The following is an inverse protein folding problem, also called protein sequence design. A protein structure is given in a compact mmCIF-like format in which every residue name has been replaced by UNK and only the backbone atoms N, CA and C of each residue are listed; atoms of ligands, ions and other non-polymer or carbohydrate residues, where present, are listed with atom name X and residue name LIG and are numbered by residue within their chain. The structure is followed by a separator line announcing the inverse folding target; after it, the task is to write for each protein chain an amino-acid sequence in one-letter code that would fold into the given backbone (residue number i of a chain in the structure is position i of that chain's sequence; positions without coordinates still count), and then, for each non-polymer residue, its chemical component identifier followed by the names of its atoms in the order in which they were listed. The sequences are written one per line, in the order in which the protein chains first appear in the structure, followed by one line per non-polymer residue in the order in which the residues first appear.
data_IF_997337229708
#
_entry.id   IF_997337229708
#
_cell.length_a   1.000
_cell.length_b   1.000
_cell.length_c   1.000
_cell.angle_alpha   90.00
_cell.angle_beta   90.00
_cell.angle_gamma   90.00
#
_symmetry.space_group_name_H-M   'P 1'
#
loop_
_entity.id
_entity.type
_entity.pdbx_description
1 polymer ?
#
# COMPACT_ATOMS: atom_id res chain seq x y z
N UNK A 1 8.81 11.58 -42.67
CA UNK A 1 8.53 10.38 -42.45
C UNK A 1 8.64 9.52 -43.11
N UNK A 2 9.09 8.14 -43.00
CA UNK A 2 9.72 7.03 -43.72
C UNK A 2 9.23 6.02 -43.72
N UNK A 3 8.73 5.24 -43.73
CA UNK A 3 7.83 3.75 -43.76
C UNK A 3 9.23 2.88 -44.57
N UNK A 4 9.48 1.53 -43.55
CA UNK A 4 10.20 0.75 -44.38
C UNK A 4 8.64 -0.77 -44.31
N UNK A 5 8.18 -0.94 -45.43
CA UNK A 5 7.46 -2.23 -45.64
C UNK A 5 8.32 -3.31 -45.85
N UNK A 6 8.12 -4.66 -45.32
CA UNK A 6 8.83 -5.58 -45.90
C UNK A 6 8.79 -7.05 -44.56
N UNK A 7 8.40 -8.02 -44.99
CA UNK A 7 8.09 -8.61 -46.04
C UNK A 7 6.83 -9.97 -45.41
N UNK A 8 6.90 -10.61 -46.58
CA UNK A 8 5.99 -11.97 -46.61
C UNK A 8 5.99 -13.18 -46.02
N UNK A 9 4.97 -13.44 -45.33
CA UNK A 9 4.72 -15.00 -45.70
C UNK A 9 5.30 -15.85 -45.38
N UNK A 10 4.82 -16.57 -44.38
CA UNK A 10 4.96 -18.05 -43.71
C UNK A 10 5.62 -18.91 -42.52
N UNK A 11 4.94 -18.52 -41.32
CA UNK A 11 5.42 -19.03 -40.52
C UNK A 11 3.92 -19.66 -40.01
N UNK A 12 4.33 -21.19 -39.88
CA UNK A 12 3.04 -22.27 -39.36
C UNK A 12 2.54 -21.70 -37.78
N UNK A 13 1.30 -22.01 -37.35
CA UNK A 13 0.96 -22.20 -35.93
C UNK A 13 2.07 -23.00 -35.24
N UNK A 14 2.49 -22.65 -34.62
CA UNK A 14 3.72 -23.08 -33.50
C UNK A 14 4.24 -22.24 -33.14
N UNK A 15 4.40 -21.62 -31.91
CA UNK A 15 5.19 -20.73 -31.14
C UNK A 15 6.20 -20.19 -31.53
N UNK A 16 5.49 -18.79 -32.30
CA UNK A 16 5.96 -17.73 -32.53
C UNK A 16 7.17 -16.99 -31.01
N UNK A 17 8.05 -16.73 -31.11
CA UNK A 17 8.58 -15.95 -29.71
C UNK A 17 7.97 -14.81 -29.57
N UNK A 18 7.88 -14.73 -27.86
CA UNK A 18 6.87 -13.43 -28.05
C UNK A 18 7.38 -12.19 -28.31
N UNK A 19 6.02 -11.43 -29.03
CA UNK A 19 6.65 -10.31 -29.70
C UNK A 19 7.19 -9.08 -28.40
N UNK A 20 8.26 -8.16 -28.84
CA UNK A 20 8.67 -7.21 -28.02
C UNK A 20 7.95 -6.83 -26.64
N UNK A 21 6.22 -6.18 -27.64
CA UNK A 21 5.01 -5.78 -27.01
C UNK A 21 4.91 -6.93 -25.53
N UNK A 22 4.79 -8.01 -26.11
CA UNK A 22 4.21 -9.39 -25.08
C UNK A 22 4.91 -9.49 -24.18
N UNK A 23 6.26 -9.40 -24.42
CA UNK A 23 7.60 -9.80 -23.41
C UNK A 23 7.67 -8.30 -22.43
N UNK A 24 7.69 -7.32 -22.48
CA UNK A 24 7.13 -5.89 -22.23
C UNK A 24 6.31 -5.49 -21.51
N UNK A 25 5.38 -6.34 -21.80
CA UNK A 25 3.99 -6.64 -20.85
C UNK A 25 3.71 -7.25 -20.07
N UNK A 26 5.11 -8.65 -19.74
CA UNK A 26 4.92 -9.78 -19.15
C UNK A 26 5.06 -9.52 -17.92
N UNK A 27 3.98 -9.27 -16.86
CA UNK A 27 4.48 -9.29 -14.93
C UNK A 27 5.85 -9.72 -14.87
N UNK A 28 6.48 -10.56 -15.34
CA UNK A 28 7.67 -11.03 -15.33
C UNK A 28 8.68 -10.38 -15.44
N UNK A 29 8.42 -10.05 -16.83
CA UNK A 29 9.87 -9.15 -17.04
C UNK A 29 9.77 -8.23 -16.95
N UNK A 30 8.83 -7.63 -16.32
CA UNK A 30 8.57 -6.47 -16.18
C UNK A 30 9.34 -5.94 -14.70
N UNK A 31 8.97 -7.19 -13.73
CA UNK A 31 10.02 -7.52 -12.47
C UNK A 31 11.48 -7.56 -12.42
N UNK A 32 11.79 -8.39 -13.38
CA UNK A 32 13.29 -8.34 -14.11
C UNK A 32 13.98 -6.84 -14.26
N UNK A 33 13.03 -6.24 -15.53
CA UNK A 33 13.67 -5.06 -15.98
C UNK A 33 13.79 -4.04 -14.15
N UNK A 34 12.48 -4.08 -13.30
CA UNK A 34 12.66 -3.24 -12.34
C UNK A 34 14.18 -3.47 -11.46
N UNK A 35 14.20 -4.77 -11.48
CA UNK A 35 15.53 -5.00 -10.28
C UNK A 35 16.63 -4.89 -11.35
N UNK A 36 16.80 -4.92 -12.58
CA UNK A 36 18.00 -4.23 -12.70
C UNK A 36 18.10 -2.82 -13.10
N UNK A 37 17.44 -1.65 -13.20
CA UNK A 37 17.29 -0.76 -13.60
C UNK A 37 17.02 0.09 -12.46
N UNK A 38 16.78 -0.68 -11.41
CA UNK A 38 16.32 -0.17 -9.79
C UNK A 38 17.14 -1.12 -8.86
N UNK A 39 18.07 -1.21 -8.82
CA UNK A 39 18.62 -2.24 -8.35
C UNK A 39 18.68 -2.04 -6.52
N UNK A 40 18.92 -0.95 -6.48
CA UNK A 40 18.96 -0.64 -4.72
C UNK A 40 17.60 -0.16 -4.02
N UNK A 41 17.35 -1.88 -3.57
CA UNK A 41 15.78 -1.22 -2.01
C UNK A 41 16.30 -0.28 -1.16
N UNK A 42 15.31 0.51 -0.93
CA UNK A 42 15.04 1.47 0.03
C UNK A 42 13.71 1.20 1.10
N UNK A 43 13.75 0.98 2.49
CA UNK A 43 12.86 0.55 3.22
C UNK A 43 12.51 1.62 3.69
N UNK A 44 11.32 1.89 3.59
CA UNK A 44 10.49 3.02 4.08
C UNK A 44 9.63 2.88 4.89
N UNK A 45 10.29 2.40 6.01
CA UNK A 45 9.23 1.90 7.24
C UNK A 45 8.37 1.37 6.99
N UNK A 46 7.20 0.96 8.03
CA UNK A 46 6.51 -0.02 7.80
C UNK A 46 5.01 0.75 8.31
N UNK A 47 4.00 -0.57 8.77
CA UNK A 47 2.76 0.02 8.79
C UNK A 47 2.14 -1.35 9.16
N UNK A 48 0.60 -0.85 9.36
CA UNK A 48 -0.13 -1.66 9.65
C UNK A 48 -1.32 -1.77 9.95
N UNK A 49 -2.01 -2.77 9.34
CA UNK A 49 -3.24 -3.51 8.41
C UNK A 49 -3.77 -4.46 9.66
N UNK A 50 -5.60 -4.54 9.15
CA UNK A 50 -5.82 -5.32 10.49
C UNK A 50 -6.04 -6.56 9.36
N UNK A 51 -5.78 -8.24 9.38
CA UNK A 51 -6.06 -9.08 8.71
C UNK A 51 -7.40 -9.59 9.80
N UNK A 52 -8.50 -10.34 8.49
CA UNK A 52 -9.73 -11.49 8.88
C UNK A 52 -9.55 -13.15 8.53
N UNK A 53 -9.28 -14.09 9.03
CA UNK A 53 -9.23 -15.40 8.58
C UNK A 53 -11.06 -15.70 8.49
N UNK A 54 -11.05 -15.94 7.19
CA UNK A 54 -11.90 -15.88 6.76
C UNK A 54 -12.04 -17.41 6.03
N UNK A 55 -12.63 -18.94 5.85
CA UNK A 55 -12.49 -20.07 5.68
C UNK A 55 -10.84 -20.15 5.21
N UNK A 56 -10.49 -20.11 5.96
CA UNK A 56 -8.85 -20.41 5.85
C UNK A 56 -7.78 -19.82 5.74
N UNK A 57 -8.44 -18.50 4.39
CA UNK A 57 -7.75 -17.81 3.59
C UNK A 57 -7.48 -16.16 4.78
N UNK A 58 -6.16 -15.36 4.93
CA UNK A 58 -6.46 -14.51 5.61
C UNK A 58 -6.61 -13.09 4.60
N UNK A 59 -7.68 -12.27 4.89
CA UNK A 59 -7.90 -11.30 4.33
C UNK A 59 -7.64 -9.96 4.56
N UNK A 60 -6.97 -9.34 3.94
CA UNK A 60 -6.92 -7.71 4.71
C UNK A 60 -7.29 -6.30 4.12
N UNK A 61 -7.85 -5.57 5.18
CA UNK A 61 -8.55 -3.98 4.80
C UNK A 61 -7.39 -3.40 3.71
N UNK A 62 -7.93 -1.97 3.69
CA UNK A 62 -6.93 -1.43 2.74
C UNK A 62 -7.73 0.16 3.46
N UNK A 63 -6.65 0.63 4.76
CA UNK A 63 -5.73 1.14 4.59
C UNK A 63 -4.76 1.32 5.51
N UNK A 64 -3.68 1.90 5.27
CA UNK A 64 -2.33 1.50 6.01
C UNK A 64 -1.97 2.28 6.92
N UNK A 65 -1.93 2.09 8.19
CA UNK A 65 -1.72 2.78 9.42
C UNK A 65 -0.73 2.81 9.34
N UNK A 66 0.00 3.98 10.68
CA UNK A 66 0.92 4.09 10.45
C UNK A 66 1.40 3.85 12.38
N UNK A 67 0.62 2.95 13.07
CA UNK A 67 0.92 2.61 14.34
C UNK A 67 0.19 1.91 14.60
N UNK A 68 0.43 0.77 15.36
CA UNK A 68 0.06 -0.52 15.57
C UNK A 68 -1.74 -0.07 16.60
N UNK A 69 -1.66 0.69 17.20
CA UNK A 69 -3.17 1.31 17.88
C UNK A 69 -4.07 2.16 16.80
N UNK A 70 -3.85 2.63 15.79
CA UNK A 70 -4.68 2.93 15.00
C UNK A 70 -5.41 1.93 14.03
N UNK A 71 -4.21 1.02 14.10
CA UNK A 71 -4.93 -0.56 13.59
C UNK A 71 -5.87 -1.46 14.68
N UNK A 72 -5.92 -1.21 16.17
CA UNK A 72 -6.63 -1.65 16.86
C UNK A 72 -8.12 -0.39 16.89
N UNK A 73 -7.44 0.49 17.21
CA UNK A 73 -8.83 1.63 16.90
C UNK A 73 -9.87 0.98 15.45
N UNK A 74 -9.38 1.28 14.36
CA UNK A 74 -10.04 0.97 13.43
C UNK A 74 -10.22 -0.61 13.36
N UNK A 75 -9.97 -1.35 14.44
CA UNK A 75 -10.74 -2.62 14.50
C UNK A 75 -11.79 -2.62 15.28
N UNK A 76 -11.83 -1.55 16.54
CA UNK A 76 -12.69 -1.50 17.46
C UNK A 76 -14.05 -0.99 16.37
N UNK A 77 -13.76 0.36 15.76
CA UNK A 77 -14.72 0.81 14.85
C UNK A 77 -15.57 -0.26 14.17
N UNK A 78 -14.36 -1.11 12.95
CA UNK A 78 -15.00 -2.40 12.72
C UNK A 78 -16.09 -3.24 13.80
N UNK A 79 -15.68 -3.35 14.84
CA UNK A 79 -16.34 -4.47 15.87
C UNK A 79 -18.01 -3.24 16.11
N UNK A 80 -17.59 -2.38 16.32
CA UNK A 80 -19.02 -1.20 16.77
C UNK A 80 -19.96 -0.86 15.63
N UNK A 81 -19.56 -1.20 14.47
CA UNK A 81 -20.11 -0.90 13.02
C UNK A 81 -20.92 -2.67 12.86
N UNK A 82 -20.38 -3.67 12.89
CA UNK A 82 -20.76 -4.85 13.03
C UNK A 82 -22.05 -4.99 14.17
N UNK A 83 -21.62 -4.72 15.25
CA UNK A 83 -22.71 -4.85 16.56
C UNK A 83 -23.97 -3.78 16.10
N UNK A 84 -23.71 -2.63 15.38
CA UNK A 84 -24.74 -1.73 15.42
C UNK A 84 -26.27 -2.50 14.10
N UNK A 85 -25.54 -3.44 13.40
CA UNK A 85 -26.05 -3.96 12.51
C UNK A 85 -27.29 -4.57 12.80
N UNK A 86 -28.69 -4.54 12.01
CA UNK A 86 -30.19 -5.34 12.22
C UNK A 86 -29.80 -6.58 12.14
N UNK A 87 -29.39 -6.93 11.07
CA UNK A 87 -28.50 -8.52 10.89
C UNK A 87 -27.59 -9.03 11.28
N UNK A 88 -26.98 -8.56 12.17
CA UNK A 88 -26.52 -9.41 13.32
C UNK A 88 -26.80 -10.20 14.35
N UNK A 89 -26.74 -11.77 14.91
CA UNK A 89 -27.25 -12.02 15.38
C UNK A 89 -26.79 -11.14 17.00
N UNK A 90 -27.87 -11.48 17.85
CA UNK A 90 -27.77 -10.90 19.25
C UNK A 90 -26.23 -11.49 19.88
N UNK A 91 -25.64 -12.36 20.13
CA UNK A 91 -24.56 -13.09 20.41
C UNK A 91 -23.42 -12.62 19.75
N UNK A 92 -23.64 -12.56 18.86
CA UNK A 92 -22.51 -11.76 18.06
C UNK A 92 -22.02 -10.10 18.53
N UNK A 93 -23.60 -9.48 18.48
CA UNK A 93 -23.09 -8.40 18.84
C UNK A 93 -22.94 -8.20 20.31
N UNK A 94 -23.13 -8.78 21.26
CA UNK A 94 -22.66 -8.88 22.20
C UNK A 94 -21.10 -9.23 22.19
N UNK A 95 -20.36 -10.10 21.42
CA UNK A 95 -19.17 -10.02 21.76
C UNK A 95 -18.33 -8.91 20.85
N UNK A 96 -19.33 -8.52 20.18
CA UNK A 96 -19.07 -7.42 19.35
C UNK A 96 -18.70 -6.01 20.03
N UNK A 97 -19.47 -5.86 20.94
CA UNK A 97 -19.19 -5.12 22.02
C UNK A 97 -18.42 -5.06 23.30
N UNK A 98 -18.56 -6.12 23.55
CA UNK A 98 -17.29 -6.75 24.59
C UNK A 98 -16.01 -6.22 24.02
N UNK A 99 -15.83 -6.86 22.93
CA UNK A 99 -14.64 -6.85 22.54
C UNK A 99 -13.87 -5.50 22.11
N UNK A 100 -15.00 -4.46 21.20
CA UNK A 100 -14.58 -2.83 21.02
C UNK A 100 -14.04 -2.71 22.72
N UNK A 101 -15.02 -2.89 23.72
CA UNK A 101 -14.84 -2.05 24.86
C UNK A 101 -13.40 -3.03 25.68
N UNK A 102 -13.01 -3.94 25.27
CA UNK A 102 -11.45 -4.67 25.66
C UNK A 102 -10.73 -3.60 24.75
N UNK A 103 -10.52 -3.14 23.42
CA UNK A 103 -9.57 -2.57 22.47
C UNK A 103 -9.62 -0.97 23.10
N UNK A 104 -10.28 -0.80 23.66
CA UNK A 104 -10.36 0.32 24.65
C UNK A 104 -9.91 1.19 25.86
N UNK A 105 -9.19 -0.40 26.29
CA UNK A 105 -8.57 -0.43 27.71
C UNK A 105 -7.11 -1.62 27.45
N UNK A 106 -6.77 -2.15 26.48
CA UNK A 106 -5.78 -2.94 26.21
C UNK A 106 -5.43 -3.15 24.95
N UNK A 107 -4.27 -3.12 24.28
CA UNK A 107 -3.43 -3.34 23.59
C UNK A 107 -3.59 -4.28 22.73
N UNK A 108 -4.05 -5.75 22.91
CA UNK A 108 -4.25 -7.02 21.68
C UNK A 108 -4.16 -6.91 20.25
N UNK A 109 -3.18 -7.81 19.59
CA UNK A 109 -2.88 -7.66 18.21
C UNK A 109 -3.59 -8.55 17.77
N UNK A 110 -3.86 -9.58 18.58
CA UNK A 110 -5.01 -11.25 17.99
C UNK A 110 -6.07 -11.29 18.93
N UNK A 111 -7.16 -11.19 18.14
CA UNK A 111 -8.56 -11.20 19.08
C UNK A 111 -9.50 -12.35 18.26
N UNK A 112 -9.77 -13.52 18.82
CA UNK A 112 -11.23 -14.08 17.95
C UNK A 112 -12.66 -13.66 18.53
N UNK A 113 -13.32 -13.22 17.97
CA UNK A 113 -14.62 -12.55 18.11
C UNK A 113 -16.02 -13.26 17.04
N UNK A 114 -16.94 -13.80 18.01
CA UNK A 114 -18.27 -14.05 16.83
C UNK A 114 -17.78 -15.62 16.16
N UNK A 115 -16.69 -16.03 16.38
CA UNK A 115 -16.40 -17.12 16.11
C UNK A 115 -14.99 -16.59 14.94
N UNK A 116 -14.37 -15.81 14.86
CA UNK A 116 -13.62 -15.00 13.34
C UNK A 116 -12.20 -14.09 14.21
N UNK A 117 -11.28 -15.07 13.37
CA UNK A 117 -9.86 -14.40 13.86
C UNK A 117 -9.10 -13.25 13.68
N UNK A 118 -9.04 -12.15 13.91
CA UNK A 118 -8.61 -11.19 13.54
C UNK A 118 -7.48 -10.47 13.99
N UNK A 119 -6.62 -9.95 13.54
CA UNK A 119 -4.63 -9.70 13.50
C UNK A 119 -4.67 -8.62 13.10
N UNK A 120 -3.36 -7.47 13.93
CA UNK A 120 -3.21 -6.38 13.33
C UNK A 120 -1.64 -7.16 12.63
N UNK A 121 -1.52 -6.59 11.85
CA UNK A 121 -0.48 -7.05 10.51
C UNK A 121 0.34 -6.42 10.36
N UNK A 122 1.40 -6.50 10.31
CA UNK A 122 3.11 -5.57 10.09
C UNK A 122 2.56 -5.58 8.53
N UNK A 123 3.35 -4.60 8.03
CA UNK A 123 3.16 -4.57 6.67
C UNK A 123 4.59 -3.48 6.52
N UNK A 124 5.50 -4.46 6.06
CA UNK A 124 6.75 -3.55 5.62
C UNK A 124 7.22 -3.10 4.03
N UNK A 125 7.37 -1.60 4.37
CA UNK A 125 7.57 -0.83 3.09
C UNK A 125 9.16 -1.04 2.09
N UNK A 126 8.77 -1.13 0.72
CA UNK A 126 10.40 -0.62 0.41
C UNK A 126 10.21 0.11 -1.15
N UNK A 127 10.93 0.94 -1.72
CA UNK A 127 11.19 1.21 -2.99
C UNK A 127 12.14 0.90 -4.01
N UNK A 128 11.96 0.89 -5.04
CA UNK A 128 13.44 0.67 -5.65
C UNK A 128 13.99 1.85 -6.66
N UNK A 129 15.59 1.97 -6.20
CA UNK A 129 15.98 3.31 -6.64
C UNK A 129 17.42 2.89 -7.77
N UNK A 130 16.78 3.23 -9.15
CA UNK A 130 18.24 3.47 -9.66
C UNK A 130 19.08 4.81 -9.66
N UNK A 131 19.77 4.94 -10.68
CA UNK A 131 20.66 5.87 -11.11
C UNK A 131 19.85 7.17 -11.53
N UNK A 132 18.39 6.54 -12.31
CA UNK A 132 17.80 8.11 -12.65
C UNK A 132 16.67 8.34 -11.56
N UNK A 133 16.65 7.79 -9.78
CA UNK A 133 16.16 7.94 -8.70
C UNK A 133 14.87 7.26 -8.27
N UNK A 134 14.12 7.33 -7.73
CA UNK A 134 12.96 6.37 -7.64
C UNK A 134 12.13 5.62 -8.62
N UNK A 135 11.77 4.35 -8.59
CA UNK A 135 11.58 3.60 -9.41
C UNK A 135 9.86 4.30 -10.02
N UNK A 136 9.59 4.82 -11.60
CA UNK A 136 8.13 5.16 -11.64
C UNK A 136 7.21 3.83 -11.69
N UNK A 137 5.77 4.33 -12.03
CA UNK A 137 5.11 3.04 -12.67
C UNK A 137 5.14 2.82 -13.97
N UNK A 138 5.48 1.07 -13.52
CA UNK A 138 5.32 -0.02 -14.76
C UNK A 138 4.21 -0.22 -15.69
N UNK A 139 4.48 0.05 -17.19
CA UNK A 139 3.40 -0.76 -17.77
C UNK A 139 2.35 -1.58 -17.67
N UNK A 140 3.44 -2.75 -16.31
CA UNK A 140 2.42 -3.83 -16.55
C UNK A 140 1.29 -3.11 -15.21
N UNK A 141 1.44 -1.85 -14.85
CA UNK A 141 0.60 -1.14 -13.79
C UNK A 141 -0.64 -1.09 -14.18
N UNK A 142 -1.24 -1.70 -13.19
CA UNK A 142 -3.16 -1.23 -13.51
C UNK A 142 -3.47 0.31 -13.51
N UNK A 143 -3.47 0.76 -14.54
CA UNK A 143 -3.61 2.13 -14.73
C UNK A 143 -5.63 2.82 -14.08
N UNK A 144 -6.08 1.98 -14.03
CA UNK A 144 -7.07 2.51 -13.82
C UNK A 144 -7.43 1.43 -12.88
N UNK A 145 -7.56 1.25 -11.38
CA UNK A 145 -8.11 0.36 -10.26
C UNK A 145 -9.28 1.62 -9.40
N UNK A 146 -10.56 0.72 -10.00
CA UNK A 146 -11.34 1.64 -8.87
C UNK A 146 -11.27 1.55 -7.34
N UNK A 147 -11.14 2.83 -6.90
CA UNK A 147 -11.48 3.27 -5.93
C UNK A 147 -12.56 2.29 -4.85
N UNK A 148 -12.52 1.23 -4.51
CA UNK A 148 -13.55 0.44 -4.06
C UNK A 148 -14.09 0.57 -2.52
N UNK A 149 -13.98 1.80 -2.08
CA UNK A 149 -14.72 2.09 -1.31
C UNK A 149 -16.00 2.12 -1.56
N UNK A 150 -16.50 1.65 -0.40
CA UNK A 150 -18.02 1.68 -0.67
C UNK A 150 -18.61 2.40 -0.23
N UNK A 151 -20.19 3.20 -0.64
CA UNK A 151 -20.72 3.61 0.00
C UNK A 151 -21.56 3.52 1.55
N UNK A 152 -20.85 2.61 2.20
CA UNK A 152 -20.68 1.79 3.40
C UNK A 152 -19.61 1.70 3.64
N UNK A 153 -18.72 2.44 4.22
CA UNK A 153 -17.35 1.88 4.81
C UNK A 153 -17.46 0.81 5.62
N UNK A 154 -18.86 0.75 6.25
CA UNK A 154 -19.26 -0.74 7.15
C UNK A 154 -19.27 -2.05 6.66
N UNK A 155 -19.46 -2.07 5.34
CA UNK A 155 -20.17 -3.21 4.24
C UNK A 155 -19.45 -4.53 3.94
N UNK A 156 -17.89 -3.76 4.23
CA UNK A 156 -16.96 -4.66 4.18
C UNK A 156 -15.46 -4.45 4.15
N UNK A 157 -14.87 -4.71 4.96
CA UNK A 157 -14.18 -4.69 5.79
C UNK A 157 -13.06 -5.95 5.53
N UNK A 158 -11.69 -6.19 5.34
CA UNK A 158 -10.83 -6.88 5.48
C UNK A 158 -11.61 -7.65 3.72
N UNK A 159 -11.02 -6.86 2.68
CA UNK A 159 -11.49 -7.52 0.91
C UNK A 159 -10.30 -8.54 0.25
N UNK A 160 -8.82 -7.93 0.75
CA UNK A 160 -8.23 -7.84 0.04
C UNK A 160 -7.57 -9.97 0.24
N UNK A 161 -7.25 -10.74 -0.12
CA UNK A 161 -7.02 -12.20 0.01
C UNK A 161 -5.58 -12.12 0.16
N UNK A 162 -5.07 -12.01 0.96
CA UNK A 162 -3.43 -12.67 1.06
C UNK A 162 -3.19 -13.59 -0.13
N UNK A 163 -2.37 -13.20 -0.87
CA UNK A 163 -1.93 -14.18 -1.95
C UNK A 163 -0.89 -15.03 -1.30
N UNK A 164 -0.95 -16.31 -2.18
CA UNK A 164 0.11 -17.42 -1.64
C UNK A 164 1.78 -17.00 -0.76
N UNK A 165 2.43 -17.48 0.11
CA UNK A 165 3.35 -16.98 0.84
C UNK A 165 4.41 -17.46 -0.20
N UNK A 166 5.21 -16.99 -0.52
CA UNK A 166 6.50 -17.77 -1.09
C UNK A 166 7.70 -17.67 -0.12
N UNK A 167 9.27 -18.57 -1.06
CA UNK A 167 10.22 -18.28 0.19
C UNK A 167 11.14 -17.17 -0.43
N UNK A 168 11.56 -16.59 0.45
CA UNK A 168 12.54 -15.67 0.24
C UNK A 168 14.09 -16.56 -0.63
N UNK A 169 14.52 -16.02 -1.86
CA UNK A 169 15.12 -16.22 -2.85
C UNK A 169 14.84 -17.00 -3.58
N UNK A 170 13.65 -17.98 -3.89
CA UNK A 170 13.28 -18.57 -4.61
C UNK A 170 13.20 -18.15 -5.99
N UNK A 171 12.81 -18.62 -7.00
CA UNK A 171 12.00 -18.30 -8.73
C UNK A 171 11.21 -17.60 -8.92
N UNK A 172 10.10 -17.89 -7.97
CA UNK A 172 9.34 -16.65 -8.22
C UNK A 172 9.58 -15.29 -7.80
N UNK A 173 10.38 -15.09 -6.72
CA UNK A 173 11.12 -14.12 -6.56
C UNK A 173 12.13 -13.28 -6.92
N UNK A 174 12.70 -14.17 -8.34
CA UNK A 174 13.43 -13.87 -9.10
C UNK A 174 14.63 -13.60 -8.48
N UNK A 175 14.69 -14.74 -7.13
CA UNK A 175 16.45 -14.75 -6.51
C UNK A 175 16.38 -13.62 -5.54
N UNK A 176 15.64 -12.59 -4.85
CA UNK A 176 15.29 -11.81 -4.11
C UNK A 176 15.58 -12.36 -3.14
N UNK A 177 16.30 -12.07 -2.09
CA UNK A 177 16.00 -12.10 -0.37
C UNK A 177 15.52 -10.91 0.13
N UNK A 178 14.66 -11.36 1.30
CA UNK A 178 13.95 -10.75 1.89
C UNK A 178 14.16 -10.57 3.53
N UNK A 179 15.63 -10.83 3.96
CA UNK A 179 16.04 -11.11 4.99
C UNK A 179 16.46 -10.12 5.69
N UNK A 180 15.88 -8.57 5.27
CA UNK A 180 16.20 -7.14 6.00
C UNK A 180 16.35 -7.25 7.31
N UNK A 181 17.46 -6.68 7.70
CA UNK A 181 17.75 -6.51 9.60
C UNK A 181 18.08 -4.90 9.04
N UNK A 182 17.31 -3.98 10.42
CA UNK A 182 18.13 -2.60 10.25
C UNK A 182 19.38 -2.92 10.85
N UNK A 183 19.95 -2.21 10.23
CA UNK A 183 21.92 -1.97 10.45
C UNK A 183 21.77 -1.65 12.06
N UNK A 184 22.88 -1.89 12.62
CA UNK A 184 23.17 -1.78 14.30
C UNK A 184 24.00 -0.07 13.86
N UNK A 185 23.14 1.02 15.22
CA UNK A 185 22.76 2.24 14.74
C UNK A 185 22.20 2.95 14.12
N UNK A 186 21.13 2.40 13.24
CA UNK A 186 20.02 3.07 12.88
C UNK A 186 18.69 2.59 13.44
N UNK A 187 19.17 1.48 14.59
CA UNK A 187 17.71 1.20 14.83
C UNK A 187 18.43 0.55 16.87
N UNK A 188 17.21 0.71 17.18
CA UNK A 188 17.69 0.01 18.46
C UNK A 188 17.71 -1.37 18.82
N UNK A 189 18.62 -1.55 19.89
CA UNK A 189 18.89 -3.11 19.71
C UNK A 189 18.00 -4.30 19.63
N UNK A 190 16.38 -3.64 20.47
CA UNK A 190 15.28 -4.51 20.53
C UNK A 190 14.87 -4.59 19.59
N UNK A 191 14.65 -3.40 18.45
CA UNK A 191 14.36 -3.66 17.14
C UNK A 191 15.49 -4.94 16.24
N UNK A 192 16.59 -4.90 16.03
CA UNK A 192 17.19 -5.68 15.82
C UNK A 192 16.91 -7.52 16.31
N UNK A 193 16.85 -7.01 17.49
CA UNK A 193 16.14 -8.79 17.93
C UNK A 193 15.21 -8.91 17.38
N UNK A 194 14.12 -8.09 17.68
CA UNK A 194 12.78 -8.84 17.06
C UNK A 194 12.86 -8.71 15.30
N UNK A 195 13.31 -8.21 14.84
CA UNK A 195 13.44 -8.32 13.31
C UNK A 195 14.08 -9.69 13.00
N UNK A 196 14.92 -9.76 13.64
CA UNK A 196 15.82 -11.39 13.43
C UNK A 196 14.71 -12.14 14.11
N UNK A 197 14.21 -12.16 15.20
CA UNK A 197 13.39 -13.56 15.33
C UNK A 197 11.91 -13.67 14.38
N UNK A 198 11.65 -12.16 13.75
CA UNK A 198 10.66 -12.20 13.17
C UNK A 198 11.24 -12.86 11.30
N UNK A 199 12.51 -13.35 11.22
CA UNK A 199 13.13 -14.25 10.23
C UNK A 199 12.57 -15.80 10.44
N UNK A 200 13.23 -16.21 11.32
CA UNK A 200 12.48 -17.73 12.17
C UNK A 200 11.40 -17.78 12.30
N UNK A 201 10.57 -17.41 13.09
CA UNK A 201 8.63 -17.28 13.48
C UNK A 201 7.92 -17.18 12.35
N UNK A 202 8.14 -16.18 10.70
CA UNK A 202 7.43 -15.92 9.98
C UNK A 202 8.95 -16.15 8.69
N UNK A 203 8.95 -17.21 7.77
CA UNK A 203 9.61 -17.14 7.22
C UNK A 203 9.74 -17.06 5.86
N UNK A 204 8.15 -16.93 5.38
CA UNK A 204 7.74 -16.85 4.37
C UNK A 204 7.41 -15.25 4.13
N UNK A 205 7.35 -15.07 2.68
CA UNK A 205 6.63 -13.69 2.27
C UNK A 205 5.64 -13.51 1.59
N UNK A 206 4.69 -12.54 1.94
CA UNK A 206 3.78 -12.17 0.60
C UNK A 206 3.99 -10.66 -0.13
N UNK A 207 3.90 -10.81 -1.00
CA UNK A 207 4.09 -9.55 -2.11
C UNK A 207 2.41 -9.23 -2.27
N UNK A 208 2.26 -7.57 -1.57
CA UNK A 208 1.21 -7.24 -1.88
C UNK A 208 0.96 -6.12 -3.09
N UNK A 209 -0.03 -6.11 -3.61
CA UNK A 209 -0.71 -5.25 -4.88
C UNK A 209 1.01 -3.41 -4.94
N UNK A 210 0.95 -3.00 -5.65
CA UNK A 210 1.41 -2.10 -5.29
C UNK A 210 1.25 -0.78 -4.99
N UNK A 211 1.92 0.50 -4.14
CA UNK A 211 1.11 1.48 -4.15
C UNK A 211 1.60 2.64 -4.90
N UNK A 212 1.13 3.68 -5.04
CA UNK A 212 1.49 4.85 -5.91
C UNK A 212 1.62 6.31 -4.69
N UNK A 213 3.09 7.14 -5.00
CA UNK A 213 2.81 7.88 -4.38
C UNK A 213 3.84 8.85 -4.84
N UNK A 214 3.52 10.52 -4.92
CA UNK A 214 3.90 11.70 -5.25
C UNK A 214 5.20 12.25 -4.43
N UNK A 215 6.06 12.02 -5.02
CA UNK A 215 7.31 12.36 -4.12
C UNK A 215 7.46 13.98 -5.31
N UNK A 216 8.34 14.66 -4.41
CA UNK A 216 8.81 16.39 -4.57
C UNK A 216 10.46 16.08 -4.58
N UNK A 217 11.30 16.44 -5.46
CA UNK A 217 13.00 16.54 -4.86
C UNK A 217 12.73 18.36 -5.14
N UNK A 218 13.47 18.42 -3.87
CA UNK A 218 13.99 19.92 -4.23
C UNK A 218 15.74 20.19 -3.25
N UNK A 219 16.21 20.50 -3.92
CA UNK A 219 17.95 20.69 -3.50
C UNK A 219 18.43 19.19 -3.18
N UNK A 220 17.44 17.85 -4.22
CA UNK A 220 18.39 16.70 -4.59
C UNK A 220 17.93 15.75 -3.45
N UNK A 221 17.13 16.69 -2.70
CA UNK A 221 16.15 15.55 -1.71
C UNK A 221 15.02 15.22 -1.74
N UNK A 222 14.46 14.20 -2.19
CA UNK A 222 13.18 13.65 -2.34
C UNK A 222 12.32 13.41 -0.91
N UNK A 223 11.28 14.17 -1.08
CA UNK A 223 10.31 14.33 -0.26
C UNK A 223 9.15 14.01 -0.26
N UNK A 224 7.70 13.01 0.41
CA UNK A 224 6.46 12.77 0.03
C UNK A 224 5.42 14.17 0.06
N UNK A 225 4.94 13.96 -0.89
CA UNK A 225 3.77 15.15 -1.42
C UNK A 225 2.62 14.82 -0.83
N UNK A 226 1.97 13.50 -0.94
CA UNK A 226 0.60 13.00 0.22
C UNK A 226 0.43 11.66 -0.29
N UNK A 227 -0.35 10.90 0.59
CA UNK A 227 -0.20 9.78 0.81
C UNK A 227 -0.09 9.10 -0.49
N UNK A 228 -0.47 7.48 0.12
CA UNK A 228 -0.38 6.10 -1.18
C UNK A 228 -2.04 6.25 -1.92
N UNK A 229 -1.96 5.81 -3.38
CA UNK A 229 -3.08 5.60 -4.03
C UNK A 229 -2.45 4.55 -5.04
N UNK A 230 -3.92 3.78 -5.22
CA UNK A 230 -4.20 2.80 -5.65
C UNK A 230 -3.72 1.90 -7.33
N UNK A 231 -3.54 3.12 -7.62
CA UNK A 231 -3.28 3.49 -9.43
C UNK A 231 -2.44 4.67 -9.73
N UNK A 232 -1.57 4.39 -10.84
CA UNK A 232 -0.97 5.01 -11.14
C UNK A 232 -2.20 6.42 -11.88
N UNK A 233 -3.00 6.26 -12.08
CA UNK A 233 -4.04 7.30 -12.33
C UNK A 233 -4.41 8.04 -11.56
N UNK A 234 -4.59 7.51 -10.11
CA UNK A 234 -4.90 8.20 -9.25
C UNK A 234 -3.89 9.38 -8.49
N UNK A 235 -2.54 8.64 -8.70
CA UNK A 235 -1.50 9.58 -8.67
C UNK A 235 -1.04 10.80 -9.38
N UNK A 236 -1.33 10.55 -10.75
CA UNK A 236 -1.41 11.72 -11.54
C UNK A 236 -2.68 12.65 -10.94
N UNK A 237 -4.05 12.55 -10.66
CA UNK A 237 -4.94 12.69 -10.20
C UNK A 237 -4.07 13.88 -8.97
N UNK A 238 -3.82 13.23 -7.90
CA UNK A 238 -2.93 13.68 -6.79
C UNK A 238 -2.04 14.87 -7.00
N UNK A 239 -1.15 14.31 -7.96
CA UNK A 239 -0.38 15.33 -8.47
C UNK A 239 -1.08 16.68 -8.97
N UNK A 240 -2.12 16.30 -10.13
CA UNK A 240 -2.32 17.61 -10.84
C UNK A 240 -3.40 18.59 -9.83
N UNK A 241 -3.88 18.20 -7.98
CA UNK A 241 -4.65 18.84 -7.29
C UNK A 241 -3.21 19.44 -6.86
N UNK A 242 -2.18 18.57 -6.35
CA UNK A 242 -1.41 19.56 -5.42
C UNK A 242 -0.51 20.86 -6.61
N UNK A 243 -0.38 20.27 -8.07
CA UNK A 243 -0.04 22.05 -9.05
C UNK A 243 -1.25 23.08 -8.91
N UNK A 244 -2.69 22.84 -8.98
CA UNK A 244 -3.61 24.03 -8.75
C UNK A 244 -3.55 24.30 -7.46
N UNK A 245 -2.88 23.46 -6.57
CA UNK A 245 -3.27 23.87 -5.27
C UNK A 245 -2.07 25.29 -5.27
N UNK A 246 -1.00 25.14 -5.77
CA UNK A 246 0.22 25.80 -6.10
C UNK A 246 -0.48 27.42 -6.47
N UNK A 247 -0.93 27.04 -7.42
CA UNK A 247 -1.57 28.19 -8.07
C UNK A 247 -2.58 28.90 -6.99
N UNK A 248 -3.59 28.73 -6.46
CA UNK A 248 -4.23 29.16 -5.07
C UNK A 248 -3.88 29.51 -4.42
N UNK A 249 -2.74 29.85 -3.92
CA UNK A 249 -1.62 29.98 -2.63
C UNK A 249 -1.44 31.69 -3.47
N UNK A 250 -1.82 32.73 -2.29
CA UNK A 250 -1.04 33.93 -3.02
C UNK A 250 0.45 34.05 -3.00
N UNK A 251 1.15 33.56 -4.04
CA UNK A 251 2.53 33.45 -4.29
C UNK A 251 2.93 34.65 -4.85
N UNK A 252 3.55 35.65 -4.64
CA UNK A 252 3.85 36.70 -5.23
C UNK A 252 4.60 36.90 -6.41
N UNK A 253 5.27 35.56 -5.90
CA UNK A 253 6.89 35.39 -7.29
C UNK A 253 6.08 34.52 -8.24
N UNK A 254 5.12 34.10 -8.45
CA UNK A 254 4.55 33.52 -9.28
C UNK A 254 3.46 34.10 -10.68
N UNK A 255 4.72 34.31 -11.61
CA UNK A 255 4.13 34.58 -12.34
C UNK A 255 2.99 34.20 -13.29
N UNK A 256 2.12 35.20 -14.24
CA UNK A 256 1.08 34.82 -14.56
C UNK A 256 1.73 33.78 -16.14
N UNK A 257 2.50 33.83 -16.58
CA UNK A 257 3.13 32.78 -17.61
C UNK A 257 3.57 31.35 -16.78
N UNK A 258 4.11 31.62 -15.61
CA UNK A 258 3.70 30.54 -14.62
C UNK A 258 2.80 29.30 -13.97
N UNK A 259 2.14 30.20 -13.75
CA UNK A 259 0.74 30.00 -13.21
C UNK A 259 -0.19 29.14 -14.36
N UNK A 260 -0.17 29.79 -15.62
CA UNK A 260 -0.48 29.45 -16.87
C UNK A 260 0.19 27.79 -17.34
N UNK A 261 1.16 27.96 -17.02
CA UNK A 261 2.09 26.52 -17.58
C UNK A 261 1.52 25.38 -16.48
N UNK A 262 2.22 25.94 -15.05
CA UNK A 262 1.36 24.95 -14.24
C UNK A 262 0.00 24.20 -14.18
N UNK A 263 -1.29 25.02 -14.56
CA UNK A 263 -2.28 24.60 -15.19
C UNK A 263 -2.44 23.45 -16.14
N UNK A 264 -1.55 24.26 -17.33
CA UNK A 264 -1.62 22.90 -18.62
C UNK A 264 -1.12 21.99 -18.17
N UNK A 265 -0.28 21.49 -17.32
CA UNK A 265 0.50 20.85 -16.86
C UNK A 265 -0.32 19.72 -15.91
N UNK A 266 -1.17 20.39 -14.71
CA UNK A 266 -2.47 19.98 -14.54
C UNK A 266 -3.25 19.08 -15.58
N UNK A 267 -3.80 19.88 -16.44
CA UNK A 267 -4.44 19.36 -17.25
C UNK A 267 -3.68 17.72 -18.14
N UNK A 268 -2.86 18.64 -18.59
CA UNK A 268 -2.02 17.15 -19.33
C UNK A 268 -1.90 16.06 -18.34
N UNK A 269 -1.97 15.72 -17.09
CA UNK A 269 -2.04 14.73 -16.13
C UNK A 269 -2.66 14.04 -16.45
N UNK A 270 -4.06 14.48 -16.55
CA UNK A 270 -5.37 13.76 -16.64
C UNK A 270 -5.59 13.10 -17.64
N UNK A 271 -4.98 13.60 -19.23
CA UNK A 271 -4.94 12.65 -20.22
C UNK A 271 -3.68 12.12 -20.64
N UNK A 272 -2.23 12.12 -20.18
CA UNK A 272 -1.69 11.25 -20.72
C UNK A 272 -0.36 10.67 -19.37
N UNK A 273 -0.11 9.28 -19.61
CA UNK A 273 0.30 8.83 -19.22
C UNK A 273 2.06 8.98 -18.02
N UNK A 274 1.61 10.64 -17.57
CA UNK A 274 2.90 11.03 -17.61
C UNK A 274 2.79 10.89 -15.88
N UNK A 275 4.49 10.12 -15.65
CA UNK A 275 4.81 10.04 -14.24
C UNK A 275 6.06 11.41 -13.44
N UNK A 276 5.92 12.05 -14.02
CA UNK A 276 7.22 13.05 -14.13
C UNK A 276 7.15 14.72 -14.31
N UNK A 277 7.33 16.01 -13.80
CA UNK A 277 7.04 17.05 -13.96
C UNK A 277 8.22 17.58 -13.78
N UNK A 278 8.83 18.57 -13.94
CA UNK A 278 9.72 19.49 -13.80
C UNK A 278 9.17 21.16 -14.05
N UNK A 279 8.67 22.01 -12.50
CA UNK A 279 8.48 23.10 -12.74
C UNK A 279 9.70 24.26 -12.32
N UNK A 280 9.75 25.33 -13.35
CA UNK A 280 11.00 26.27 -13.32
C UNK A 280 12.16 25.63 -12.91
N UNK A 281 12.57 24.58 -13.93
CA UNK A 281 13.71 24.13 -13.77
C UNK A 281 14.54 23.20 -12.68
N UNK A 282 13.84 23.47 -11.45
CA UNK A 282 14.36 22.97 -10.14
C UNK A 282 13.50 21.77 -9.24
N UNK A 283 12.17 22.31 -9.51
CA UNK A 283 11.38 21.26 -8.74
C UNK A 283 10.95 20.08 -9.54
N UNK A 284 11.33 19.41 -9.11
CA UNK A 284 10.76 17.83 -9.74
C UNK A 284 9.82 16.86 -8.81
N UNK A 285 8.46 16.79 -9.19
CA UNK A 285 7.74 15.78 -8.79
C UNK A 285 7.90 14.86 -10.02
N UNK A 286 7.87 13.47 -8.69
CA UNK A 286 7.65 12.48 -9.75
C UNK A 286 6.40 11.37 -8.75
N UNK A 287 5.58 10.74 -9.62
CA UNK A 287 5.21 9.66 -9.41
C UNK A 287 6.07 8.37 -9.19
N UNK A 288 6.11 7.59 -7.93
CA UNK A 288 6.68 6.83 -7.28
C UNK A 288 5.96 5.47 -7.27
N UNK A 289 6.19 3.95 -7.79
CA UNK A 289 6.20 2.93 -7.29
C UNK A 289 6.65 2.07 -5.88
N UNK A 290 5.61 1.70 -4.77
CA UNK A 290 6.23 1.35 -3.14
C UNK A 290 5.34 0.11 -3.50
N UNK A 291 6.66 -0.95 -2.90
CA UNK A 291 5.77 -2.09 -2.83
C UNK A 291 5.55 -2.26 -1.26
N UNK A 292 5.01 -3.29 -0.87
CA UNK A 292 4.74 -3.84 -0.02
C UNK A 292 4.97 -5.48 0.46
N UNK A 293 5.63 -6.04 1.78
CA UNK A 293 5.65 -7.19 2.03
C UNK A 293 4.62 -7.61 3.67
N UNK A 294 4.49 -8.67 3.66
CA UNK A 294 3.81 -9.20 4.65
C UNK A 294 4.85 -10.33 5.13
N UNK A 295 5.26 -10.28 5.91
CA UNK A 295 5.89 -11.80 6.72
C UNK A 295 4.95 -12.84 6.79
N UNK A 296 5.26 -14.40 6.76
CA UNK A 296 4.25 -14.87 6.83
C UNK A 296 4.62 -16.76 7.58
N UNK A 297 4.11 -17.05 7.89
CA UNK A 297 3.91 -18.76 8.76
C UNK A 297 3.01 -19.48 8.33
N UNK A 298 3.11 -20.76 8.93
CA UNK A 298 1.13 -21.48 8.93
C UNK A 298 0.53 -21.55 9.40
N UNK A 299 0.77 -20.40 10.04
CA UNK A 299 -0.78 -20.08 11.58
C UNK A 299 -0.83 -18.22 10.90
N UNK A 300 -0.32 -17.96 10.00
CA UNK A 300 -1.02 -16.36 9.57
C UNK A 300 0.73 -15.73 9.31
N UNK A 301 -0.34 -14.38 8.83
CA UNK A 301 0.66 -12.97 8.90
C UNK A 301 1.40 -12.42 10.33
N UNK A 302 2.35 -11.94 9.96
CA UNK A 302 3.22 -11.17 11.13
C UNK A 302 2.56 -10.16 12.18
N UNK A 303 2.44 -10.96 13.49
CA UNK A 303 1.87 -9.34 13.82
C UNK A 303 2.76 -8.16 13.72
N UNK A 304 2.17 -6.93 14.94
CA UNK A 304 3.26 -5.98 15.41
C UNK A 304 3.95 -6.80 16.29
N UNK A 305 5.18 -6.31 16.35
CA UNK A 305 6.32 -6.78 17.05
C UNK A 305 6.20 -5.51 18.11
N UNK A 306 6.75 -6.77 19.33
CA UNK A 306 7.10 -5.51 20.86
C UNK A 306 7.62 -4.22 20.85
N UNK A 307 8.69 -4.20 19.80
CA UNK A 307 9.87 -3.03 19.87
C UNK A 307 8.74 -2.23 18.64
N UNK A 308 7.72 -2.48 17.74
CA UNK A 308 7.21 -1.43 17.08
C UNK A 308 6.87 -0.11 17.94
N UNK A 309 7.17 1.20 17.23
CA UNK A 309 6.53 2.25 17.99
C UNK A 309 5.03 2.54 17.90
N UNK A 310 4.59 2.92 19.13
CA UNK A 310 3.17 2.60 19.22
C UNK A 310 2.46 3.61 20.34
N UNK A 311 2.84 5.28 20.06
CA UNK A 311 2.95 6.04 20.60
C UNK A 311 1.58 6.71 21.16
N UNK A 312 0.45 6.06 20.00
CA UNK A 312 -0.85 6.14 20.51
C UNK A 312 -1.98 5.76 21.33
N UNK A 313 -2.68 6.27 22.23
CA UNK A 313 -3.18 6.02 22.79
C UNK A 313 -4.70 5.51 22.78
N UNK A 314 -5.62 4.87 22.95
CA UNK A 314 -6.38 3.78 23.24
C UNK A 314 -7.60 4.93 22.86
N UNK A 315 -8.32 4.96 21.76
CA UNK A 315 -9.92 5.64 21.82
C UNK A 315 -10.13 4.99 22.63
N UNK A 316 -11.61 6.05 23.54
CA UNK A 316 -12.03 5.26 24.63
C UNK A 316 -13.35 6.38 24.41
N UNK A 317 -14.43 5.33 25.34
CA UNK A 317 -15.67 6.40 25.65
C UNK A 317 -16.55 5.57 24.24
N UNK A 318 -16.16 5.76 23.04
CA UNK A 318 -17.08 5.47 22.27
C UNK A 318 -17.90 4.13 21.71
N UNK A 319 -17.38 3.25 22.76
CA UNK A 319 -18.23 1.89 22.51
C UNK A 319 -19.42 2.03 23.50
N UNK A 320 -19.36 2.65 24.89
CA UNK A 320 -20.29 2.70 26.30
C UNK A 320 -21.48 3.24 25.07
N UNK A 321 -20.84 4.79 24.45
CA UNK A 321 -21.70 5.72 23.92
C UNK A 321 -22.94 4.95 22.87
N UNK A 322 -22.21 4.34 21.24
CA UNK A 322 -22.53 3.86 20.68
C UNK A 322 -23.26 2.60 20.96
N UNK A 323 -23.24 1.68 22.09
CA UNK A 323 -24.32 1.03 22.56
C UNK A 323 -25.37 1.14 22.53
N UNK A 324 -25.48 2.66 22.98
CA UNK A 324 -26.95 3.17 23.31
C UNK A 324 -27.59 3.74 22.27
N UNK A 325 -26.99 3.45 21.03
CA UNK A 325 -27.52 4.04 19.37
C UNK A 325 -28.75 2.64 19.45
N UNK A 326 -30.06 3.15 17.89
CA UNK A 326 -30.53 2.33 17.99
C UNK A 326 -29.85 1.67 16.57
N UNK A 327 -30.34 0.10 16.60
CA UNK A 327 -29.84 -0.72 15.58
C UNK A 327 -29.83 -0.12 14.01
N UNK A 328 -29.51 -0.08 13.42
CA UNK A 328 -28.90 0.42 12.22
C UNK A 328 -29.19 -0.24 11.23
N UNK A 329 -30.28 -0.33 9.99
CA UNK A 329 -30.15 -0.90 8.88
C UNK A 329 -28.65 -1.08 7.74
N UNK A 330 -29.11 -1.70 6.79
CA UNK A 330 -27.80 -2.23 5.90
C UNK A 330 -27.44 -0.91 5.20
#
# INVERSE_FOLDING_TARGET
MTYIAGGDGAALDGDLPPTLDEVVRSPRAAERMGQLNYPKVIWSGVNYVIAELVDGVWLLDDPVCDYPQEARDAMGFHFRALALRRSTPAAAREEYWETSALLERERPNELTVAGRRFRVVRVDRFSRVGPLGPESPRATDPDDVPDERPADMHAHFCRHPLPEPVTPGSAELLGERWEHIPRAGRASADVIRDARRALGSHPLIVRLAPRFIVLNNMDGFWSTCRGYVTCPRAARATLADILRAMTEEDDEDLSEDDRSAILRTAEALGIAPIHEVVLRGEIRYRIVRVEHIVRMNDDGPEPSRPSDHDPEEPLTGETAELRTWPLRDE
#
